data_IF_185452258380
#
_entry.id   IF_185452258380
#
_cell.length_a   1.000
_cell.length_b   1.000
_cell.length_c   1.000
_cell.angle_alpha   90.00
_cell.angle_beta   90.00
_cell.angle_gamma   90.00
#
_symmetry.space_group_name_H-M   'P 1'
#
loop_
_entity.id
_entity.type
_entity.pdbx_description
1 polymer ?
#
# COMPACT_ATOMS: atom_id res chain seq x y z
N UNK A 1 -12.68 -10.04 -10.56
CA UNK A 1 -12.16 -9.98 -9.60
C UNK A 1 -12.56 -8.00 -9.03
N UNK A 2 -13.25 -8.51 -7.61
CA UNK A 2 -14.49 -7.14 -7.13
C UNK A 2 -13.48 -6.15 -7.08
N UNK A 3 -12.13 -6.14 -6.82
CA UNK A 3 -11.58 -4.76 -6.59
C UNK A 3 -10.70 -4.38 -7.91
N UNK A 4 -11.44 -4.48 -8.88
CA UNK A 4 -10.58 -3.63 -10.06
C UNK A 4 -9.13 -4.00 -10.57
N UNK A 5 -8.53 -3.03 -10.83
CA UNK A 5 -6.83 -3.63 -11.50
C UNK A 5 -6.45 -3.27 -10.18
N UNK A 6 -6.45 -2.45 -8.82
CA UNK A 6 -5.60 -2.98 -8.25
C UNK A 6 -5.22 -3.92 -7.10
N UNK A 7 -6.79 -4.77 -6.68
CA UNK A 7 -6.35 -6.21 -6.46
C UNK A 7 -5.15 -6.94 -7.61
N UNK A 8 -5.28 -6.69 -8.95
CA UNK A 8 -4.66 -7.35 -9.65
C UNK A 8 -3.24 -6.97 -9.47
N UNK A 9 -2.73 -5.67 -9.33
CA UNK A 9 -1.20 -4.73 -9.10
C UNK A 9 -1.03 -5.50 -7.98
N UNK A 10 -1.47 -5.41 -7.05
CA UNK A 10 -1.20 -5.70 -5.21
C UNK A 10 -0.84 -6.68 -5.16
N UNK A 11 -1.88 -7.96 -5.81
CA UNK A 11 -1.67 -9.06 -6.02
C UNK A 11 -0.42 -9.77 -6.78
N UNK A 12 -0.10 -9.19 -7.74
CA UNK A 12 1.45 -9.27 -8.20
C UNK A 12 2.29 -8.91 -7.17
N UNK A 13 2.27 -7.44 -6.71
CA UNK A 13 3.43 -6.98 -5.74
C UNK A 13 3.77 -7.83 -5.17
N UNK A 14 2.03 -8.81 -4.13
CA UNK A 14 2.44 -9.56 -2.82
C UNK A 14 2.89 -10.72 -2.98
N UNK A 15 3.09 -11.28 -4.50
CA UNK A 15 3.44 -12.63 -4.46
C UNK A 15 4.75 -12.48 -5.08
N UNK A 16 4.75 -11.41 -6.11
CA UNK A 16 6.47 -11.34 -6.07
C UNK A 16 7.70 -10.91 -4.83
N UNK A 17 6.86 -10.21 -3.61
CA UNK A 17 7.65 -9.83 -2.93
C UNK A 17 8.80 -10.31 -2.40
N UNK A 18 8.47 -11.83 -2.01
CA UNK A 18 9.24 -12.73 -1.20
C UNK A 18 9.45 -14.48 -2.67
N UNK A 19 9.15 -13.77 -3.82
CA UNK A 19 8.55 -14.75 -4.39
C UNK A 19 8.12 -16.06 -4.45
N UNK A 20 6.68 -15.81 -4.01
CA UNK A 20 5.74 -17.01 -3.66
C UNK A 20 5.41 -18.10 -4.55
N UNK A 21 5.57 -19.06 -4.24
CA UNK A 21 5.04 -20.18 -4.51
C UNK A 21 3.43 -19.79 -5.12
N UNK A 22 2.98 -20.03 -6.41
CA UNK A 22 1.77 -19.30 -6.60
C UNK A 22 1.01 -21.47 -6.75
N UNK A 23 0.46 -21.96 -5.96
CA UNK A 23 -0.14 -23.12 -6.52
C UNK A 23 -0.86 -23.78 -7.99
N UNK A 24 -0.77 -24.94 -8.25
CA UNK A 24 -0.68 -25.16 -9.71
C UNK A 24 -2.17 -25.18 -9.47
N UNK A 25 -2.85 -25.10 -8.66
CA UNK A 25 -4.45 -24.97 -9.27
C UNK A 25 -5.10 -23.84 -8.85
N UNK A 26 -4.55 -23.07 -8.58
CA UNK A 26 -4.45 -20.85 -8.75
C UNK A 26 -5.29 -21.09 -10.15
N UNK A 27 -6.90 -20.57 -9.58
CA UNK A 27 -7.05 -19.30 -11.09
C UNK A 27 -6.15 -18.42 -11.53
N UNK A 28 -5.53 -17.77 -10.64
CA UNK A 28 -4.73 -16.70 -11.01
C UNK A 28 -3.10 -17.17 -10.83
N UNK A 29 -1.99 -16.67 -11.76
CA UNK A 29 -0.86 -16.85 -11.89
C UNK A 29 -0.14 -15.35 -11.90
N UNK A 30 1.23 -15.30 -11.51
CA UNK A 30 1.77 -14.31 -11.90
C UNK A 30 1.74 -13.55 -13.59
N UNK A 31 1.75 -14.33 -14.04
CA UNK A 31 1.70 -14.44 -15.65
C UNK A 31 -0.03 -13.72 -16.21
N UNK A 32 -0.71 -14.73 -15.84
CA UNK A 32 -1.81 -13.77 -15.86
C UNK A 32 -2.26 -12.36 -15.71
N UNK A 33 -1.84 -12.09 -14.01
CA UNK A 33 -1.84 -10.82 -13.39
C UNK A 33 -0.59 -9.60 -14.06
N UNK A 34 0.15 -9.85 -14.61
CA UNK A 34 0.92 -9.02 -15.55
C UNK A 34 -0.19 -8.91 -17.01
N UNK A 35 -0.52 -10.23 -17.48
CA UNK A 35 -0.97 -10.16 -18.87
C UNK A 35 -2.43 -8.93 -18.63
N UNK A 36 -3.29 -9.33 -17.53
CA UNK A 36 -4.19 -8.13 -17.89
C UNK A 36 -3.60 -6.65 -17.30
N UNK A 37 -2.75 -6.71 -16.57
CA UNK A 37 -2.41 -5.27 -15.89
C UNK A 37 -1.68 -4.32 -17.68
N UNK A 38 -1.18 -5.19 -18.31
CA UNK A 38 -0.95 -4.71 -19.56
C UNK A 38 -1.60 -4.57 -20.77
N UNK A 39 -3.05 -5.86 -20.75
CA UNK A 39 -3.60 -5.40 -21.56
C UNK A 39 -5.20 -4.10 -21.06
N UNK A 40 -4.96 -3.54 -20.00
CA UNK A 40 -5.80 -2.72 -19.63
C UNK A 40 -4.98 -1.16 -19.49
N UNK A 41 -4.39 -0.95 -20.40
CA UNK A 41 -3.25 0.24 -20.36
C UNK A 41 -4.03 1.19 -21.15
N UNK A 42 -4.34 2.37 -21.16
CA UNK A 42 -4.85 3.42 -21.35
C UNK A 42 -4.02 3.95 -23.10
N UNK A 43 -4.63 4.10 -23.95
CA UNK A 43 -3.75 5.00 -25.24
C UNK A 43 -2.93 6.09 -24.17
N UNK A 44 -3.22 6.53 -23.51
CA UNK A 44 -1.87 8.39 -22.93
C UNK A 44 -0.68 7.20 -22.45
N UNK A 45 -0.73 5.70 -22.07
CA UNK A 45 0.26 5.23 -21.17
C UNK A 45 -0.04 4.88 -19.92
N UNK A 46 -1.15 5.31 -19.41
CA UNK A 46 -1.35 5.07 -18.15
C UNK A 46 -2.52 4.66 -17.76
N UNK A 47 -3.13 4.48 -16.62
CA UNK A 47 -3.84 3.58 -16.39
C UNK A 47 -4.80 3.95 -15.58
N UNK A 48 -6.55 3.55 -15.63
CA UNK A 48 -7.10 4.21 -14.84
C UNK A 48 -7.48 3.40 -13.97
N UNK A 49 -8.24 4.36 -12.72
CA UNK A 49 -8.79 3.42 -11.28
C UNK A 49 -10.00 2.95 -11.75
N UNK A 50 -11.09 3.80 -12.32
CA UNK A 50 -12.29 3.59 -13.01
C UNK A 50 -12.30 2.54 -13.86
N UNK A 51 -12.75 1.52 -13.65
CA UNK A 51 -13.11 0.48 -15.34
C UNK A 51 -13.48 1.09 -16.25
N UNK A 52 -14.90 1.75 -16.27
CA UNK A 52 -15.74 2.61 -16.66
C UNK A 52 -15.32 3.67 -17.73
N UNK A 53 -13.89 4.05 -16.98
CA UNK A 53 -13.67 5.79 -17.66
C UNK A 53 -12.51 5.40 -18.81
N UNK A 54 -11.84 6.12 -19.30
CA UNK A 54 -10.54 5.90 -20.10
C UNK A 54 -9.35 6.95 -19.96
N UNK A 55 -9.76 7.53 -19.02
CA UNK A 55 -9.14 8.20 -18.15
C UNK A 55 -7.96 7.76 -17.20
N UNK A 56 -6.78 8.04 -17.56
CA UNK A 56 -5.55 7.07 -16.96
C UNK A 56 -5.74 8.54 -15.02
N UNK A 57 -5.93 7.55 -14.37
CA UNK A 57 -4.85 8.27 -12.71
C UNK A 57 -3.48 8.24 -12.55
N UNK A 58 -3.25 9.25 -11.90
CA UNK A 58 -1.73 9.12 -11.85
C UNK A 58 -1.25 7.47 -10.97
N UNK A 59 -2.00 8.07 -9.30
CA UNK A 59 -1.79 6.66 -8.79
C UNK A 59 -2.01 5.41 -9.21
N UNK A 60 -2.82 5.16 -9.88
CA UNK A 60 -3.05 3.72 -10.27
C UNK A 60 -2.03 3.56 -11.24
N UNK A 61 -1.30 4.64 -12.05
CA UNK A 61 -0.26 4.02 -12.91
C UNK A 61 0.79 3.97 -12.11
N UNK A 62 1.06 4.89 -11.13
CA UNK A 62 2.59 4.40 -10.50
C UNK A 62 1.98 3.29 -9.76
N UNK A 63 1.12 2.63 -8.98
CA UNK A 63 1.11 1.29 -8.21
C UNK A 63 1.54 0.22 -9.65
N UNK A 64 0.79 0.52 -10.89
CA UNK A 64 1.28 -0.64 -11.89
C UNK A 64 2.52 -0.75 -12.08
N UNK A 65 2.93 0.46 -12.33
CA UNK A 65 4.78 0.33 -12.41
C UNK A 65 5.57 -0.12 -11.42
N UNK A 66 4.72 0.04 -10.30
CA UNK A 66 5.57 -0.88 -9.10
C UNK A 66 5.29 -2.50 -9.60
N UNK A 67 4.18 -2.80 -9.69
CA UNK A 67 3.87 -4.30 -10.12
C UNK A 67 5.05 -4.37 -11.21
N UNK A 68 4.58 -4.14 -12.18
CA UNK A 68 5.61 -4.25 -13.16
C UNK A 68 7.08 -4.22 -13.48
N UNK A 69 7.65 -3.71 -12.50
CA UNK A 69 8.82 -3.71 -12.20
C UNK A 69 10.09 -5.22 -12.38
N UNK A 70 9.47 -6.05 -11.71
CA UNK A 70 9.82 -7.30 -11.63
C UNK A 70 9.95 -8.02 -13.07
N UNK A 71 8.83 -7.46 -13.98
CA UNK A 71 8.65 -8.20 -15.46
C UNK A 71 9.05 -7.66 -16.75
N UNK A 72 9.75 -6.68 -16.29
CA UNK A 72 10.19 -5.96 -17.16
C UNK A 72 11.05 -6.84 -19.06
N UNK A 73 11.30 -7.95 -18.47
CA UNK A 73 11.76 -8.88 -19.15
C UNK A 73 10.63 -9.84 -20.41
N UNK A 74 9.67 -9.48 -19.82
CA UNK A 74 8.38 -10.11 -20.46
C UNK A 74 8.16 -9.81 -21.67
N UNK A 75 7.52 -10.19 -22.27
CA UNK A 75 7.22 -9.56 -23.52
C UNK A 75 5.59 -8.56 -23.99
N UNK A 76 6.39 -7.54 -24.52
CA UNK A 76 5.40 -5.92 -24.39
C UNK A 76 5.59 -5.50 -23.33
N UNK A 77 6.19 -5.93 -21.62
CA UNK A 77 5.86 -5.47 -20.62
C UNK A 77 6.61 -4.31 -20.67
N UNK A 78 8.04 -3.80 -21.40
CA UNK A 78 9.05 -2.99 -21.16
C UNK A 78 8.18 -1.43 -22.27
N UNK A 79 7.32 -1.90 -23.19
CA UNK A 79 6.96 -1.05 -24.28
C UNK A 79 6.12 -0.56 -23.41
N UNK A 80 5.12 -0.72 -21.86
CA UNK A 80 4.45 -0.62 -21.46
C UNK A 80 4.77 0.23 -20.64
N UNK A 81 5.83 -0.07 -19.71
CA UNK A 81 6.98 0.57 -18.94
C UNK A 81 6.96 2.14 -19.37
N UNK A 82 7.45 1.80 -20.44
CA UNK A 82 8.13 3.26 -20.68
C UNK A 82 6.86 4.24 -21.25
N UNK A 83 5.67 3.51 -21.57
CA UNK A 83 4.84 4.73 -22.03
C UNK A 83 4.48 5.24 -20.92
N UNK A 84 4.41 4.77 -19.73
CA UNK A 84 3.61 4.83 -18.54
C UNK A 84 4.41 5.50 -17.76
N UNK A 85 6.37 5.84 -18.08
CA UNK A 85 6.84 6.72 -17.07
C UNK A 85 6.64 8.04 -17.95
N UNK A 86 6.61 7.77 -19.65
CA UNK A 86 5.98 9.21 -19.72
C UNK A 86 5.27 9.26 -19.53
N UNK A 87 4.16 8.93 -19.33
CA UNK A 87 3.05 9.56 -18.90
C UNK A 87 3.11 10.46 -17.65
N UNK A 88 3.90 10.04 -16.60
CA UNK A 88 4.31 10.25 -15.26
C UNK A 88 5.08 11.65 -15.01
N UNK A 89 5.66 11.82 -16.14
CA UNK A 89 7.01 12.69 -16.25
C UNK A 89 5.87 13.97 -16.80
N UNK A 90 4.64 13.39 -17.90
CA UNK A 90 4.01 14.61 -18.28
C UNK A 90 3.12 15.56 -17.35
N UNK A 91 2.80 14.18 -15.94
CA UNK A 91 2.18 14.65 -15.30
C UNK A 91 2.43 15.81 -14.62
N UNK A 92 3.71 15.18 -13.73
CA UNK A 92 4.60 15.98 -13.13
C UNK A 92 4.83 17.58 -13.98
N UNK A 93 5.62 17.48 -15.02
CA UNK A 93 5.47 18.91 -15.39
C UNK A 93 4.43 19.91 -15.73
N UNK A 94 3.06 19.04 -16.15
CA UNK A 94 2.18 19.94 -16.50
C UNK A 94 1.54 20.17 -14.75
N UNK A 95 2.15 19.68 -13.80
CA UNK A 95 1.89 20.08 -12.59
C UNK A 95 0.50 19.84 -11.63
N UNK A 96 0.83 18.30 -12.17
CA UNK A 96 -0.50 17.21 -11.86
C UNK A 96 -0.33 16.41 -10.54
N UNK A 97 0.56 16.30 -10.71
CA UNK A 97 1.35 15.93 -9.42
C UNK A 97 1.01 16.86 -8.12
N UNK A 98 0.39 16.97 -7.69
CA UNK A 98 -0.28 18.01 -6.53
C UNK A 98 -0.41 17.49 -4.93
N UNK A 99 -0.16 16.66 -4.93
CA UNK A 99 -0.01 16.61 -3.22
C UNK A 99 0.90 15.27 -3.16
N UNK A 100 1.25 14.99 -1.60
CA UNK A 100 2.92 14.46 -0.69
C UNK A 100 2.39 12.96 -2.08
N UNK A 101 1.08 12.25 -1.44
CA UNK A 101 0.47 10.78 -1.57
C UNK A 101 0.92 10.61 -2.88
N UNK A 102 0.35 11.55 -4.21
CA UNK A 102 0.40 11.02 -5.58
C UNK A 102 2.25 10.94 -6.06
N UNK A 103 2.86 12.24 -5.48
CA UNK A 103 4.45 12.13 -5.61
C UNK A 103 4.58 10.97 -4.95
N UNK A 104 4.65 10.58 -3.70
CA UNK A 104 4.99 9.32 -3.07
C UNK A 104 4.88 8.05 -4.00
N UNK A 105 3.63 7.93 -4.29
CA UNK A 105 3.82 6.77 -5.22
C UNK A 105 4.60 6.90 -6.74
N UNK A 106 4.43 7.98 -7.15
CA UNK A 106 5.67 8.19 -8.30
C UNK A 106 6.86 7.76 -8.02
N UNK A 107 7.21 8.23 -6.99
CA UNK A 107 8.43 8.26 -6.77
C UNK A 107 8.64 6.62 -6.06
N UNK A 108 7.55 5.99 -5.67
CA UNK A 108 8.06 4.38 -5.73
C UNK A 108 8.21 3.65 -6.77
N UNK A 109 7.48 4.52 -7.68
CA UNK A 109 7.35 3.35 -8.68
C UNK A 109 8.83 3.37 -9.67
N UNK A 110 9.17 4.95 -10.08
CA UNK A 110 10.01 5.14 -10.37
C UNK A 110 11.48 4.13 -9.85
N UNK A 111 11.38 4.11 -8.60
CA UNK A 111 12.58 3.69 -7.99
C UNK A 111 12.62 2.15 -7.96
N UNK A 112 11.54 1.56 -8.22
CA UNK A 112 11.24 0.63 -8.31
C UNK A 112 11.89 -0.11 -9.63
N UNK A 113 11.63 0.68 -10.77
CA UNK A 113 11.92 0.97 -11.97
C UNK A 113 13.99 0.98 -11.69
N UNK A 114 14.27 1.18 -11.04
CA UNK A 114 15.99 1.74 -10.93
C UNK A 114 15.64 3.06 -11.75
N UNK A 115 15.19 3.91 -11.89
CA UNK A 115 14.80 5.17 -12.77
C UNK A 115 14.59 6.77 -11.35
N UNK A 116 15.63 7.38 -11.48
CA UNK A 116 16.34 8.51 -10.82
C UNK A 116 14.69 9.36 -10.40
N UNK A 117 14.06 10.15 -9.48
CA UNK A 117 13.33 10.84 -9.22
C UNK A 117 14.07 11.95 -9.45
N UNK A 118 15.25 12.31 -9.58
CA UNK A 118 15.97 13.32 -9.28
C UNK A 118 16.29 13.58 -10.73
N UNK A 119 16.12 12.84 -11.45
CA UNK A 119 15.81 12.97 -13.12
C UNK A 119 15.75 14.32 -13.88
N UNK A 120 15.92 15.03 -15.07
CA UNK A 120 15.45 15.82 -15.45
C UNK A 120 13.80 15.61 -16.29
N UNK A 121 13.59 14.53 -16.68
CA UNK A 121 12.25 13.66 -16.74
C UNK A 121 11.27 14.20 -15.94
N UNK A 122 12.03 14.00 -14.60
CA UNK A 122 11.22 14.30 -13.26
C UNK A 122 11.32 15.32 -12.61
N UNK A 123 11.43 16.98 -13.27
CA UNK A 123 11.98 18.11 -12.92
C UNK A 123 11.79 18.76 -13.51
N UNK A 124 10.33 19.76 -13.00
CA UNK A 124 9.70 20.81 -13.22
C UNK A 124 10.56 22.40 -12.27
N UNK A 125 10.67 23.63 -13.51
CA UNK A 125 10.81 24.78 -12.87
C UNK A 125 11.94 24.44 -11.64
N UNK A 126 13.06 23.69 -11.71
CA UNK A 126 14.13 23.40 -10.97
C UNK A 126 14.02 22.59 -9.44
N UNK A 127 12.82 22.10 -9.64
CA UNK A 127 12.40 21.10 -8.64
C UNK A 127 11.98 19.81 -9.24
N UNK A 128 12.99 19.27 -8.68
CA UNK A 128 12.86 17.28 -8.92
C UNK A 128 11.14 16.91 -8.14
N UNK A 129 11.08 16.11 -8.62
CA UNK A 129 9.97 14.73 -8.27
C UNK A 129 10.11 14.89 -6.38
N UNK A 130 11.18 14.05 -6.56
CA UNK A 130 11.83 13.76 -4.51
C UNK A 130 11.94 14.75 -4.15
N UNK A 131 12.46 15.94 -4.38
CA UNK A 131 12.76 17.31 -3.86
C UNK A 131 10.96 17.78 -3.63
N UNK A 132 10.29 17.45 -4.44
CA UNK A 132 9.04 18.06 -4.12
C UNK A 132 7.84 17.21 -3.32
N UNK A 133 8.48 16.09 -3.19
CA UNK A 133 7.62 15.09 -2.25
C UNK A 133 8.32 15.60 -0.67
N UNK A 134 9.50 16.02 -0.82
CA UNK A 134 10.40 16.63 0.53
C UNK A 134 9.69 17.89 1.58
N UNK A 135 9.34 18.71 -0.05
CA UNK A 135 8.55 19.66 0.65
C UNK A 135 7.16 20.14 1.74
N UNK A 136 6.23 18.33 1.36
CA UNK A 136 5.51 17.90 2.23
C UNK A 136 6.00 17.46 3.50
N UNK A 137 7.34 17.50 3.83
CA UNK A 137 7.80 17.07 4.77
C UNK A 137 7.71 18.22 5.93
N UNK A 138 6.90 17.91 7.37
CA UNK A 138 7.08 18.92 8.46
C UNK A 138 8.12 18.51 9.26
N UNK A 139 8.11 19.80 10.49
CA UNK A 139 9.24 19.89 11.49
C UNK A 139 9.40 18.78 11.99
N UNK A 140 8.27 17.77 12.32
CA UNK A 140 8.08 16.77 13.37
C UNK A 140 8.81 15.20 12.27
N UNK A 141 9.01 15.85 11.08
CA UNK A 141 9.11 14.62 10.31
C UNK A 141 8.12 13.84 9.65
N UNK A 142 7.07 13.89 9.98
CA UNK A 142 5.78 13.34 9.22
C UNK A 142 5.67 14.43 7.94
N UNK A 143 4.41 13.74 6.85
CA UNK A 143 4.28 14.57 5.59
C UNK A 143 2.87 14.98 6.09
N UNK A 144 2.09 16.00 5.52
CA UNK A 144 0.84 16.67 4.92
C UNK A 144 1.05 15.84 3.63
N UNK A 145 -0.40 16.24 3.34
CA UNK A 145 -1.32 15.82 2.48
C UNK A 145 -1.42 16.55 1.36
N UNK A 146 -1.22 18.30 1.17
CA UNK A 146 -1.47 19.24 0.01
C UNK A 146 -1.27 20.58 0.43
N UNK A 147 -0.09 20.39 1.61
CA UNK A 147 0.43 21.71 1.55
C UNK A 147 -0.32 22.21 3.76
N UNK A 148 0.74 22.47 4.44
CA UNK A 148 0.57 22.82 5.90
C UNK A 148 1.41 22.71 6.26
N UNK A 149 1.26 22.30 7.45
CA UNK A 149 1.78 22.37 8.73
C UNK A 149 1.96 21.30 9.72
N UNK A 150 0.79 20.45 9.50
CA UNK A 150 -0.03 19.39 10.11
C UNK A 150 -0.20 18.36 9.41
N UNK A 151 0.89 17.30 9.97
CA UNK A 151 1.55 15.67 9.34
C UNK A 151 0.08 15.29 9.89
N UNK A 152 -0.16 14.10 8.81
CA UNK A 152 -1.25 13.13 8.64
C UNK A 152 -0.78 11.99 8.51
N UNK A 153 -1.29 10.80 8.99
CA UNK A 153 -1.20 9.44 9.48
C UNK A 153 -0.80 8.57 8.12
N UNK A 154 -1.47 9.00 6.97
CA UNK A 154 -2.02 8.15 6.01
C UNK A 154 -0.10 8.72 4.69
N UNK A 155 -0.62 10.05 4.49
CA UNK A 155 0.20 11.07 4.05
C UNK A 155 1.92 10.38 4.50
N UNK A 156 1.90 10.65 5.95
CA UNK A 156 3.28 9.99 6.34
C UNK A 156 3.69 8.44 6.00
N UNK A 157 2.67 7.62 6.06
CA UNK A 157 3.10 6.53 5.58
C UNK A 157 3.47 6.74 4.47
N UNK A 158 2.88 7.07 3.58
CA UNK A 158 3.41 6.75 2.29
C UNK A 158 4.74 7.74 1.57
N UNK A 159 4.71 8.89 2.16
CA UNK A 159 6.01 9.54 2.04
C UNK A 159 7.53 8.73 2.68
N UNK A 160 6.78 8.35 3.66
CA UNK A 160 8.31 7.44 4.33
C UNK A 160 8.38 6.35 3.48
N UNK A 161 7.71 5.46 3.33
CA UNK A 161 7.80 4.88 2.32
C UNK A 161 8.56 5.06 0.70
N UNK A 162 8.41 6.31 0.71
CA UNK A 162 8.80 6.58 -0.68
C UNK A 162 10.31 7.13 -0.23
N UNK A 163 10.50 7.56 0.21
CA UNK A 163 11.88 8.20 1.04
C UNK A 163 12.61 6.87 1.18
N UNK A 164 11.86 6.00 1.91
CA UNK A 164 12.86 4.57 1.67
C UNK A 164 13.16 3.74 0.76
N UNK A 165 12.09 3.95 -0.61
CA UNK A 165 12.27 3.49 -1.91
C UNK A 165 13.06 3.90 -2.45
N UNK A 166 13.20 5.18 -2.36
CA UNK A 166 14.11 6.08 -3.17
C UNK A 166 15.89 5.79 -2.46
N UNK A 167 15.81 5.71 -1.15
CA UNK A 167 17.36 5.50 -0.79
C UNK A 167 17.68 4.09 -1.18
N UNK A 168 16.69 3.32 -1.16
CA UNK A 168 17.30 1.78 -1.43
C UNK A 168 17.48 1.83 -2.53
N UNK A 169 16.49 2.92 -3.83
CA UNK A 169 17.60 2.59 -5.06
C UNK A 169 18.66 2.98 -5.35
N UNK A 170 18.42 4.49 -4.53
CA UNK A 170 20.42 4.94 -4.72
C UNK A 170 21.60 4.13 -4.25
N UNK A 171 21.38 3.47 -3.13
CA UNK A 171 22.05 2.91 -2.72
C UNK A 171 22.03 1.17 -3.43
N UNK A 172 21.88 0.94 -4.12
CA UNK A 172 21.74 -0.04 -5.21
C UNK A 172 20.93 -1.47 -4.32
N UNK A 173 20.49 -1.27 -3.60
CA UNK A 173 19.43 -2.40 -2.40
C UNK A 173 18.36 -3.30 -3.08
N UNK A 174 18.51 -2.44 -4.08
CA UNK A 174 16.52 -3.60 -4.94
C UNK A 174 15.43 -2.33 -4.49
N UNK A 175 14.08 -2.93 -4.73
CA UNK A 175 12.92 -1.82 -4.79
C UNK A 175 12.32 -2.51 -3.19
N UNK A 176 11.65 -1.79 -3.16
CA UNK A 176 11.17 -1.11 -1.52
C UNK A 176 10.32 -2.35 -1.09
N UNK A 177 9.65 -3.42 -2.45
CA UNK A 177 8.49 -4.76 -2.03
C UNK A 177 9.43 -5.45 -2.33
N UNK A 178 10.72 -6.01 -2.20
CA UNK A 178 11.43 -6.89 -2.28
C UNK A 178 12.14 -7.31 -0.81
N UNK A 179 11.23 -8.23 -0.39
CA UNK A 179 11.47 -8.93 0.91
C UNK A 179 12.22 -9.91 1.14
N UNK A 180 12.96 -10.41 0.52
CA UNK A 180 13.91 -12.01 0.81
C UNK A 180 13.95 -12.21 2.13
N UNK A 181 12.91 -12.71 1.98
CA UNK A 181 12.48 -14.07 3.45
C UNK A 181 14.40 -14.93 3.56
N UNK A 182 14.79 -14.79 4.07
CA UNK A 182 16.06 -15.87 4.68
C UNK A 182 15.35 -17.29 4.99
N UNK A 183 15.17 -18.13 4.65
CA UNK A 183 14.94 -19.47 5.22
C UNK A 183 15.88 -19.19 6.24
N UNK A 184 15.06 -19.38 7.80
CA UNK A 184 15.56 -19.44 9.01
C UNK A 184 16.15 -20.90 8.86
N UNK A 185 17.28 -21.47 8.53
CA UNK A 185 17.60 -23.00 9.26
C UNK A 185 17.48 -22.98 10.89
N UNK A 186 16.62 -22.57 11.37
CA UNK A 186 16.36 -22.81 12.68
C UNK A 186 15.59 -24.05 12.75
N UNK A 187 16.14 -25.13 13.45
CA UNK A 187 15.03 -26.14 13.90
C UNK A 187 14.49 -25.21 15.40
N UNK A 188 12.75 -25.09 15.01
CA UNK A 188 12.58 -24.58 16.29
C UNK A 188 13.02 -25.05 17.59
N UNK A 189 13.94 -24.53 17.96
CA UNK A 189 14.35 -24.24 19.35
C UNK A 189 13.55 -23.83 20.35
N UNK A 190 12.40 -24.41 21.09
CA UNK A 190 11.65 -23.75 22.25
C UNK A 190 12.82 -22.87 22.99
N UNK A 191 13.29 -21.55 22.97
CA UNK A 191 13.68 -21.22 24.13
C UNK A 191 12.90 -20.77 25.12
N UNK A 192 12.89 -21.58 26.31
CA UNK A 192 11.97 -21.08 27.33
C UNK A 192 12.27 -19.90 28.30
N UNK A 193 11.78 -18.60 28.11
CA UNK A 193 12.33 -17.85 28.51
C UNK A 193 11.34 -17.84 30.40
N UNK A 194 12.26 -17.88 31.25
CA UNK A 194 12.60 -18.13 32.47
C UNK A 194 11.68 -16.61 32.70
N UNK A 195 10.44 -16.44 33.18
CA UNK A 195 9.54 -15.27 33.87
C UNK A 195 10.42 -15.50 35.47
N UNK A 196 10.90 -14.52 35.54
CA UNK A 196 10.91 -13.69 37.50
C UNK A 196 10.03 -13.20 37.08
N UNK A 197 8.80 -13.96 38.01
CA UNK A 197 7.40 -12.83 38.76
C UNK A 197 7.26 -13.59 39.74
N UNK A 198 7.98 -12.57 40.75
CA UNK A 198 7.13 -12.80 41.80
C UNK A 198 5.90 -11.56 42.30
N UNK A 199 4.98 -12.20 42.36
CA UNK A 199 3.58 -11.39 42.98
C UNK A 199 3.31 -11.74 43.97
N UNK A 200 2.67 -10.35 44.91
CA UNK A 200 1.51 -10.93 45.73
C UNK A 200 0.80 -9.58 46.45
N UNK A 201 -0.40 -9.82 45.98
CA UNK A 201 -1.62 -9.10 46.77
C UNK A 201 -2.03 -10.21 47.46
N UNK A 202 -2.28 -9.22 48.92
CA UNK A 202 -3.20 -9.86 49.86
C UNK A 202 -3.04 -11.00 50.80
N UNK A 203 -2.38 -11.02 52.52
CA UNK A 203 -3.05 -11.76 53.33
C UNK A 203 -3.51 -13.51 53.62
N UNK A 204 -2.28 -13.81 54.16
CA UNK A 204 -3.14 -15.16 55.49
C UNK A 204 -3.86 -16.70 55.00
N UNK A 205 -2.72 -17.42 54.50
CA UNK A 205 -2.42 -19.31 54.95
C UNK A 205 -3.86 -20.10 55.43
N UNK A 206 -4.04 -21.38 55.13
CA UNK A 206 -3.05 -21.81 54.03
C UNK A 206 -4.70 -23.50 53.85
N UNK A 207 -4.08 -24.48 52.98
CA UNK A 207 -4.09 -25.76 52.35
C UNK A 207 -5.50 -26.13 52.28
N UNK A 208 -5.81 -26.92 50.82
CA UNK A 208 -4.78 -28.40 50.25
C UNK A 208 -5.17 -28.69 48.98
N UNK A 209 -4.23 -29.61 48.56
CA UNK A 209 -3.80 -30.28 47.52
C UNK A 209 -5.14 -30.32 46.52
N UNK A 210 -5.03 -30.27 45.02
CA UNK A 210 -5.28 -31.29 44.42
C UNK A 210 -5.82 -30.56 42.41
N UNK A 211 -5.12 -31.88 41.92
CA UNK A 211 -5.07 -31.48 40.15
C UNK A 211 -6.61 -31.45 39.82
N UNK A 212 -5.88 -30.76 38.59
CA UNK A 212 -6.76 -30.48 37.16
C UNK A 212 -6.45 -29.66 36.20
N UNK A 213 -6.05 -30.59 35.37
CA UNK A 213 -5.62 -29.92 33.66
C UNK A 213 -6.81 -28.78 33.16
N UNK A 214 -6.34 -27.39 33.05
CA UNK A 214 -7.12 -26.56 31.77
C UNK A 214 -6.65 -25.96 31.34
N UNK A 215 -5.63 -25.68 29.97
CA UNK A 215 -5.02 -24.51 29.70
C UNK A 215 -5.66 -22.99 29.60
N UNK A 216 -5.32 -22.26 29.97
CA UNK A 216 -5.67 -20.71 29.68
C UNK A 216 -6.17 -20.39 28.72
N UNK A 217 -7.29 -19.85 28.06
CA UNK A 217 -7.36 -18.86 26.96
C UNK A 217 -6.62 -17.53 26.46
N UNK A 218 -6.38 -17.85 25.43
CA UNK A 218 -5.29 -16.27 25.27
C UNK A 218 -6.28 -14.99 25.16
N UNK A 219 -5.86 -14.15 25.62
CA UNK A 219 -6.31 -12.76 26.47
C UNK A 219 -7.50 -12.38 25.01
N UNK A 220 -8.49 -11.38 25.60
CA UNK A 220 -9.39 -11.20 24.27
C UNK A 220 -9.02 -10.44 23.58
N UNK A 221 -8.75 -9.94 22.36
CA UNK A 221 -8.24 -8.41 22.02
C UNK A 221 -9.25 -8.19 21.33
N UNK A 222 -10.45 -8.03 21.47
CA UNK A 222 -11.81 -8.01 21.02
C UNK A 222 -12.30 -7.52 21.75
N UNK A 223 -12.40 -5.82 22.36
CA UNK A 223 -13.48 -5.04 22.75
C UNK A 223 -12.73 -3.57 22.40
N UNK A 224 -13.46 -2.77 20.93
CA UNK A 224 -14.11 -1.43 20.91
C UNK A 224 -13.95 -1.07 19.79
N UNK A 225 -12.92 -1.81 18.79
CA UNK A 225 -13.01 -1.25 17.19
C UNK A 225 -14.49 -1.73 16.43
N UNK A 226 -14.11 -2.75 16.75
CA UNK A 226 -15.54 -3.37 16.18
C UNK A 226 -17.01 -2.46 15.77
N UNK A 227 -17.22 -1.92 17.17
CA UNK A 227 -18.62 -1.05 17.77
C UNK A 227 -18.17 0.19 17.04
N UNK A 228 -17.34 0.58 16.44
CA UNK A 228 -16.46 2.33 15.97
C UNK A 228 -16.59 1.64 14.69
N UNK A 229 -16.56 0.84 13.86
CA UNK A 229 -16.57 0.01 12.47
C UNK A 229 -18.13 -0.30 12.07
N UNK A 230 -18.88 -0.80 13.05
CA UNK A 230 -19.99 -1.61 12.90
C UNK A 230 -21.31 0.28 12.82
N UNK A 231 -20.97 0.91 13.65
CA UNK A 231 -21.25 2.62 13.99
C UNK A 231 -21.43 3.26 12.88
N UNK A 232 -19.82 3.53 12.25
CA UNK A 232 -19.74 3.87 11.23
C UNK A 232 -20.48 3.45 9.98
N UNK A 233 -20.40 2.61 9.57
CA UNK A 233 -21.20 1.30 8.27
C UNK A 233 -22.75 1.83 8.48
N UNK A 234 -23.25 1.70 10.23
CA UNK A 234 -24.92 1.86 10.12
C UNK A 234 -24.67 3.21 10.04
N UNK A 235 -23.82 4.21 9.89
CA UNK A 235 -24.80 5.73 10.16
C UNK A 235 -24.74 5.44 8.21
N UNK A 236 -23.51 5.29 7.43
CA UNK A 236 -23.52 5.43 6.51
C UNK A 236 -24.65 4.86 5.37
N UNK A 237 -25.20 3.55 5.88
CA UNK A 237 -26.59 3.29 5.50
C UNK A 237 -27.79 4.26 5.20
N UNK A 238 -27.65 4.57 6.88
CA UNK A 238 -28.83 5.35 6.90
C UNK A 238 -28.90 6.73 6.81
N UNK A 239 -27.89 7.29 5.93
CA UNK A 239 -27.61 8.54 4.88
C UNK A 239 -28.07 8.23 3.73
N UNK A 240 -27.63 6.95 3.26
CA UNK A 240 -28.32 6.59 1.63
C UNK A 240 -29.55 6.60 1.75
N UNK A 241 -30.06 6.34 2.75
CA UNK A 241 -31.57 5.80 2.92
C UNK A 241 -32.87 7.40 2.67
N UNK A 242 -32.10 8.25 3.51
CA UNK A 242 -32.67 9.45 3.69
C UNK A 242 -32.18 10.10 1.99
N UNK A 243 -31.04 10.28 1.81
CA UNK A 243 -31.08 10.74 0.28
C UNK A 243 -31.96 10.55 -0.51
N UNK A 244 -32.08 8.40 -0.54
CA UNK A 244 -33.10 7.93 -1.29
C UNK A 244 -34.46 8.71 -1.22
N UNK A 245 -35.03 8.98 0.01
CA UNK A 245 -36.50 9.61 0.45
C UNK A 245 -36.55 11.23 -0.04
N UNK A 246 -35.60 11.42 0.20
CA UNK A 246 -35.58 13.07 -0.22
C UNK A 246 -35.76 13.43 -1.54
N UNK A 247 -34.75 12.42 -2.36
CA UNK A 247 -34.79 12.11 -4.10
C UNK A 247 -36.48 11.97 -4.27
N UNK A 248 -36.71 11.15 -3.85
CA UNK A 248 -37.98 10.27 -4.23
C UNK A 248 -39.15 11.47 -3.60
N UNK A 249 -39.26 12.19 -3.02
CA UNK A 249 -40.48 13.42 -2.40
C UNK A 249 -40.31 14.77 -3.48
N UNK A 250 -38.98 14.96 -4.30
CA UNK A 250 -38.52 15.98 -4.71
C UNK A 250 -39.30 15.55 -5.93
N UNK A 251 -39.21 14.51 -6.59
CA UNK A 251 -39.82 14.01 -7.74
C UNK A 251 -41.07 13.73 -7.87
N UNK A 252 -41.73 13.79 -6.68
CA UNK A 252 -43.47 14.15 -6.43
C UNK A 252 -43.96 15.39 -5.96
N UNK A 253 -43.53 16.01 -6.36
CA UNK A 253 -44.01 17.63 -6.37
C UNK A 253 -43.79 18.44 -7.76
#
# INVERSE_FOLDING_TARGET
MKQGLNGVAYGLIALDSANFKVPASAKWTKQKLVNELISKQNKDGGWTWDPSSTTSDIDTTAMVLTALAPHKGEAGVQEKIDQAVEYLSKQYHAGKIDNSSTAAQAVIALSSLNLDASDASFTKDGTSLISYLLTFQNADGGFDWQGGDVSDAFSTSQGFQAVVAYQLKVNGKGPLYQLPLSQATGKAGASSVATDSKPDDAAKKPTDRTDGKQGHKLPVTASEDYNMIALGSLMILAGFVALFIQRRKKASR
#
